data_IF_929141011081
#
_entry.id   IF_929141011081
#
_cell.length_a   1.000
_cell.length_b   1.000
_cell.length_c   1.000
_cell.angle_alpha   90.00
_cell.angle_beta   90.00
_cell.angle_gamma   90.00
#
_symmetry.space_group_name_H-M   'P 1'
#
loop_
_entity.id
_entity.type
_entity.pdbx_description
1 polymer ?
#
# COMPACT_ATOMS: atom_id res chain seq x y z
N UNK A 1 9.82 16.16 -4.22
CA UNK A 1 9.15 16.20 -4.65
C UNK A 1 8.27 14.51 -4.20
N UNK A 2 7.30 14.70 -3.42
CA UNK A 2 6.80 12.95 -2.40
C UNK A 2 7.09 11.99 -3.89
N UNK A 3 6.92 10.91 -2.66
CA UNK A 3 6.51 9.54 -3.83
C UNK A 3 5.53 9.01 -3.40
N UNK A 4 4.86 7.89 -4.61
CA UNK A 4 3.81 7.41 -3.39
C UNK A 4 3.69 5.89 -4.96
N UNK A 5 3.40 4.78 -3.98
CA UNK A 5 3.32 3.44 -4.48
C UNK A 5 2.07 2.83 -4.22
N UNK A 6 1.30 2.14 -5.26
CA UNK A 6 0.38 1.24 -4.63
C UNK A 6 0.45 0.10 -5.10
N UNK A 7 0.45 -0.75 -4.25
CA UNK A 7 0.89 -2.34 -4.38
C UNK A 7 -0.05 -3.48 -3.96
N UNK A 8 -0.05 -4.98 -4.48
CA UNK A 8 -1.02 -5.21 -5.00
C UNK A 8 -0.21 -6.52 -3.73
N UNK A 9 -1.02 -6.77 -2.25
CA UNK A 9 -0.33 -8.07 -1.76
C UNK A 9 -1.16 -9.01 -1.79
N UNK A 10 -0.76 -10.04 -1.98
CA UNK A 10 -1.67 -11.05 -1.90
C UNK A 10 -0.84 -12.60 -0.82
N UNK A 11 -1.92 -12.87 -0.16
CA UNK A 11 -1.69 -13.49 0.77
C UNK A 11 -2.71 -15.18 0.96
N UNK A 12 -2.41 -16.59 0.38
CA UNK A 12 -3.00 -17.54 0.35
C UNK A 12 -4.11 -17.04 -0.81
N UNK A 13 -5.67 -16.71 0.05
CA UNK A 13 -6.69 -16.72 -0.50
C UNK A 13 -7.21 -15.31 -0.48
N UNK A 14 -6.53 -14.51 -0.34
CA UNK A 14 -7.10 -13.58 -0.25
C UNK A 14 -5.64 -12.24 -0.61
N UNK A 15 -6.34 -10.87 -1.22
CA UNK A 15 -5.37 -10.10 -2.10
C UNK A 15 -6.40 -8.30 -1.62
N UNK A 16 -5.18 -7.65 -1.25
CA UNK A 16 -5.64 -6.64 -1.19
C UNK A 16 -4.62 -5.14 -1.69
N UNK A 17 -4.82 -3.97 -1.60
CA UNK A 17 -3.94 -2.97 -2.05
C UNK A 17 -3.76 -1.62 -1.73
N UNK A 18 -2.22 -1.54 -0.96
CA UNK A 18 -2.04 -0.55 -0.41
C UNK A 18 -1.22 0.73 -1.16
N UNK A 19 -1.88 1.98 -0.34
CA UNK A 19 -1.06 2.75 -0.84
C UNK A 19 -0.38 3.17 0.23
N UNK A 20 0.66 3.84 -0.55
CA UNK A 20 1.77 4.37 0.26
C UNK A 20 2.18 5.71 -0.26
N UNK A 21 2.31 6.41 0.89
CA UNK A 21 2.43 8.08 0.41
C UNK A 21 3.75 8.24 0.99
N UNK A 22 4.72 8.65 0.37
CA UNK A 22 6.20 9.34 1.22
C UNK A 22 5.95 10.64 1.94
N UNK A 23 6.25 10.35 3.09
CA UNK A 23 6.35 11.57 4.13
C UNK A 23 7.90 11.60 4.65
N UNK A 24 8.15 12.51 5.47
CA UNK A 24 9.79 13.11 5.69
C UNK A 24 10.51 11.73 6.27
N UNK A 25 9.95 10.83 7.11
CA UNK A 25 10.67 9.28 7.21
C UNK A 25 9.83 8.31 7.85
N UNK A 26 8.47 8.20 6.98
CA UNK A 26 8.10 6.97 6.26
C UNK A 26 7.15 6.85 5.53
N UNK A 27 6.35 6.17 5.71
CA UNK A 27 5.11 5.70 3.89
C UNK A 27 4.10 5.91 5.21
N UNK A 28 3.41 6.76 4.70
CA UNK A 28 2.22 6.54 5.33
C UNK A 28 1.05 5.33 4.64
N UNK A 29 0.63 4.84 5.37
CA UNK A 29 -0.15 3.02 4.78
C UNK A 29 -1.63 3.51 4.44
N UNK A 30 -2.02 3.23 3.80
CA UNK A 30 -3.87 2.66 3.79
C UNK A 30 -4.28 1.42 2.91
N UNK A 31 -4.76 0.74 3.06
CA UNK A 31 -4.95 -0.52 2.93
C UNK A 31 -6.84 -0.30 1.86
N UNK A 32 -6.76 -0.41 0.69
CA UNK A 32 -7.68 -0.15 -0.40
C UNK A 32 -8.84 -1.18 -0.49
N UNK A 33 -10.23 -1.20 -0.58
CA UNK A 33 -10.74 -1.96 -0.37
C UNK A 33 -11.27 -2.12 -2.25
N UNK A 34 -11.21 -1.25 -2.73
CA UNK A 34 -11.07 -1.38 -4.43
C UNK A 34 -9.89 -1.06 -5.40
N UNK A 35 -9.04 -1.91 -6.67
CA UNK A 35 -8.01 -2.21 -6.91
C UNK A 35 -8.02 -0.54 -8.06
N UNK A 36 -6.47 -0.36 -7.67
CA UNK A 36 -6.27 0.86 -8.78
C UNK A 36 -7.02 1.32 -9.76
N UNK A 37 -7.38 0.50 -10.22
CA UNK A 37 -8.30 0.80 -12.07
C UNK A 37 -9.71 1.48 -11.71
N UNK A 38 -9.84 1.23 -10.27
CA UNK A 38 -11.48 1.82 -10.10
C UNK A 38 -11.37 3.05 -9.46
N UNK A 39 -10.15 2.98 -8.75
CA UNK A 39 -9.85 4.60 -8.30
C UNK A 39 -10.33 5.98 -8.96
N UNK A 40 -10.28 5.53 -10.44
CA UNK A 40 -10.30 6.73 -11.24
C UNK A 40 -11.78 7.39 -11.35
N UNK A 41 -13.08 6.60 -11.11
CA UNK A 41 -14.25 6.22 -11.67
C UNK A 41 -14.64 6.57 -9.88
N UNK A 42 -14.65 6.08 -9.30
CA UNK A 42 -15.18 5.84 -7.64
C UNK A 42 -14.47 5.52 -6.63
N UNK A 43 -15.26 6.14 -5.60
CA UNK A 43 -14.57 6.78 -4.55
C UNK A 43 -13.77 4.86 -3.63
N UNK A 44 -12.95 5.11 -3.01
CA UNK A 44 -12.86 4.06 -2.13
C UNK A 44 -12.85 4.13 -0.60
N UNK A 45 -13.17 2.95 0.08
CA UNK A 45 -12.49 3.50 1.33
C UNK A 45 -11.28 2.85 1.89
N UNK A 46 -10.30 3.60 2.11
CA UNK A 46 -8.77 3.56 2.80
C UNK A 46 -8.84 3.97 3.93
N UNK A 47 -8.01 2.61 4.61
CA UNK A 47 -8.21 1.90 5.70
C UNK A 47 -6.68 2.73 6.58
N UNK A 48 -6.15 3.33 7.21
CA UNK A 48 -5.23 3.42 8.12
C UNK A 48 -4.63 2.10 8.70
N UNK A 49 -3.16 1.63 8.04
CA UNK A 49 -2.34 0.80 8.84
C UNK A 49 -1.16 1.20 9.42
N UNK A 50 -0.15 0.35 9.13
CA UNK A 50 1.31 1.05 10.12
C UNK A 50 2.10 1.51 9.41
N UNK A 51 2.82 2.43 9.59
CA UNK A 51 3.34 3.47 8.29
C UNK A 51 4.71 2.52 7.92
N UNK A 52 5.48 2.71 7.06
CA UNK A 52 5.95 1.51 6.26
C UNK A 52 7.51 2.16 5.99
N UNK A 53 8.61 1.60 6.00
CA UNK A 53 9.97 2.09 6.06
C UNK A 53 9.62 2.31 4.33
N UNK A 54 10.61 3.52 3.97
CA UNK A 54 11.07 3.52 2.63
C UNK A 54 11.07 2.96 1.51
N UNK A 55 11.79 1.89 1.87
CA UNK A 55 12.80 0.90 1.12
C UNK A 55 11.20 0.14 0.47
N UNK A 56 10.00 0.75 0.83
CA UNK A 56 8.66 -0.28 -0.01
C UNK A 56 8.22 0.47 -1.06
N UNK A 57 8.78 1.51 -1.61
CA UNK A 57 8.49 2.53 -3.17
C UNK A 57 8.96 1.81 -4.09
N UNK A 58 9.99 1.00 -4.04
CA UNK A 58 10.15 0.50 -4.93
C UNK A 58 10.32 -1.24 -4.72
N UNK A 59 9.98 -1.89 -3.71
CA UNK A 59 10.31 -3.33 -3.16
C UNK A 59 9.16 -4.30 -3.56
N UNK A 60 9.66 -5.33 -4.24
CA UNK A 60 8.47 -6.75 -4.48
C UNK A 60 9.40 -7.42 -4.36
N UNK A 61 8.86 -8.68 -3.93
CA UNK A 61 9.11 -9.53 -3.18
C UNK A 61 8.04 -10.55 -2.18
N UNK A 62 8.42 -11.30 -1.52
CA UNK A 62 7.73 -12.05 -0.54
C UNK A 62 7.91 -11.20 0.70
N UNK A 63 6.76 -10.70 1.91
CA UNK A 63 7.44 -9.70 2.61
C UNK A 63 6.96 -10.63 3.65
N UNK A 64 7.94 -10.89 4.93
CA UNK A 64 7.55 -11.44 6.07
C UNK A 64 6.60 -11.08 6.89
N UNK A 65 6.49 -12.09 7.67
CA UNK A 65 5.25 -11.84 8.52
C UNK A 65 5.38 -10.49 9.57
N UNK A 66 6.46 -9.96 9.80
CA UNK A 66 6.73 -9.09 10.78
C UNK A 66 7.01 -8.15 10.09
N UNK A 67 6.94 -8.06 9.21
CA UNK A 67 7.31 -6.48 7.99
C UNK A 67 6.09 -5.48 8.04
N UNK A 68 4.78 -5.84 8.40
CA UNK A 68 3.67 -5.44 7.83
C UNK A 68 2.76 -4.74 9.14
#
# INVERSE_FOLDING_TARGET
MNRFVVHKHTQENEFHWDLMIEEANCLKTWRLENPPEKLAIEKTKATPIFDHDKKFLTYQGPVNIGDV
#
